data_IF_148236562504
#
_entry.id   IF_148236562504
#
_cell.length_a   1.000
_cell.length_b   1.000
_cell.length_c   1.000
_cell.angle_alpha   90.00
_cell.angle_beta   90.00
_cell.angle_gamma   90.00
#
_symmetry.space_group_name_H-M   'P 1'
#
loop_
_entity.id
_entity.type
_entity.pdbx_description
1 polymer ?
#
# COMPACT_ATOMS: atom_id res chain seq x y z
N UNK A 1 5.29 -9.21 22.49
CA UNK A 1 5.88 -9.84 21.06
C UNK A 1 6.18 -8.53 20.84
N UNK A 2 7.11 -8.47 19.04
CA UNK A 2 7.60 -7.41 18.18
C UNK A 2 6.04 -6.91 18.06
N UNK A 3 5.35 -7.50 17.73
CA UNK A 3 3.73 -6.86 17.59
C UNK A 3 2.62 -7.18 17.87
N UNK A 4 2.55 -6.74 19.47
CA UNK A 4 1.92 -7.06 20.66
C UNK A 4 1.00 -6.17 20.00
N UNK A 5 -0.41 -6.63 20.24
CA UNK A 5 -1.83 -5.65 20.65
C UNK A 5 -2.07 -5.43 18.65
N UNK A 6 -1.29 -5.74 17.71
CA UNK A 6 -1.71 -5.63 16.66
C UNK A 6 -3.09 -6.29 15.64
N UNK A 7 -4.05 -6.06 15.48
CA UNK A 7 -4.73 -6.61 14.82
C UNK A 7 -4.56 -6.37 13.02
N UNK A 8 -4.28 -7.39 12.81
CA UNK A 8 -3.41 -7.69 10.71
C UNK A 8 -5.21 -8.20 10.17
N UNK A 9 -5.04 -7.76 9.26
CA UNK A 9 -5.47 -8.58 8.11
C UNK A 9 -4.59 -8.90 7.04
N UNK A 10 -4.32 -10.25 6.67
CA UNK A 10 -3.17 -10.71 5.35
C UNK A 10 -3.73 -10.75 4.12
N UNK A 11 -3.56 -10.14 3.28
CA UNK A 11 -3.95 -10.24 2.06
C UNK A 11 -3.04 -11.00 0.88
N UNK A 12 -2.56 -12.21 1.28
CA UNK A 12 -1.11 -12.75 0.60
C UNK A 12 -1.75 -13.92 0.12
N UNK A 13 -0.79 -14.45 -1.38
CA UNK A 13 -1.06 -15.84 -1.62
C UNK A 13 -1.10 -16.93 -0.41
N UNK A 14 -2.33 -17.64 -0.85
CA UNK A 14 -2.10 -19.31 0.17
C UNK A 14 -1.00 -19.85 0.69
N UNK A 15 -0.16 -19.95 -0.05
CA UNK A 15 1.24 -20.43 0.16
C UNK A 15 1.99 -20.03 0.76
N UNK A 16 1.56 -18.46 0.97
CA UNK A 16 2.60 -17.72 1.98
C UNK A 16 2.00 -17.87 3.18
N UNK A 17 0.55 -17.18 2.75
CA UNK A 17 -0.27 -16.79 4.38
C UNK A 17 -0.32 -17.38 5.57
N UNK A 18 -0.29 -18.83 5.21
CA UNK A 18 0.27 -19.60 6.78
C UNK A 18 1.23 -19.18 7.37
N UNK A 19 2.66 -19.07 6.93
CA UNK A 19 4.00 -18.32 7.11
C UNK A 19 3.95 -17.22 7.93
N UNK A 20 3.34 -16.20 7.32
CA UNK A 20 2.85 -15.15 7.76
C UNK A 20 2.33 -15.01 8.81
N UNK A 21 0.99 -15.97 9.04
CA UNK A 21 0.34 -15.97 10.07
C UNK A 21 0.82 -16.25 11.07
N UNK A 22 1.80 -17.43 11.13
CA UNK A 22 2.41 -17.89 11.81
C UNK A 22 3.12 -16.85 12.67
N UNK A 23 3.99 -16.29 12.05
CA UNK A 23 5.06 -15.13 12.23
C UNK A 23 4.33 -14.09 13.54
N UNK A 24 3.37 -13.20 12.68
CA UNK A 24 2.47 -12.49 13.45
C UNK A 24 1.78 -13.06 14.35
N UNK A 25 1.16 -14.03 14.68
CA UNK A 25 0.63 -14.17 15.96
C UNK A 25 1.76 -15.25 16.77
N UNK A 26 3.21 -15.07 16.56
CA UNK A 26 4.23 -15.71 17.42
C UNK A 26 4.91 -14.54 17.82
N UNK A 27 4.75 -13.23 16.91
CA UNK A 27 5.04 -11.85 17.09
C UNK A 27 3.85 -11.13 18.64
N UNK A 28 3.02 -12.00 18.66
CA UNK A 28 2.28 -11.00 19.66
C UNK A 28 0.83 -10.40 19.00
N UNK A 29 1.07 -10.31 17.57
CA UNK A 29 -0.35 -10.09 16.43
C UNK A 29 -1.24 -11.14 16.55
N UNK A 30 -2.34 -10.34 16.46
CA UNK A 30 -4.05 -11.25 15.95
C UNK A 30 -4.06 -10.74 14.68
N UNK A 31 -4.23 -12.06 13.94
CA UNK A 31 -4.46 -12.12 12.51
C UNK A 31 -6.23 -12.57 12.44
N UNK A 32 -6.51 -11.86 11.71
CA UNK A 32 -8.44 -11.47 11.27
C UNK A 32 -8.14 -12.47 10.13
N UNK A 33 -8.98 -14.08 10.30
CA UNK A 33 -9.60 -14.39 9.53
C UNK A 33 -10.28 -13.82 8.25
N UNK A 34 -9.97 -13.43 7.04
CA UNK A 34 -10.69 -12.31 6.04
C UNK A 34 -10.49 -11.58 5.67
N UNK A 35 -11.16 -11.13 5.05
CA UNK A 35 -10.70 -9.31 4.41
C UNK A 35 -12.53 -8.71 4.52
N UNK A 36 -13.30 -8.73 4.99
CA UNK A 36 -14.26 -8.33 5.38
C UNK A 36 -14.58 -6.70 6.01
N UNK A 37 -15.57 -6.21 5.38
CA UNK A 37 -14.96 -4.66 5.57
C UNK A 37 -15.56 -4.61 7.19
N UNK A 38 -16.22 -5.15 8.02
CA UNK A 38 -16.33 -5.10 9.15
C UNK A 38 -14.89 -5.15 10.11
N UNK A 39 -14.52 -6.15 9.37
CA UNK A 39 -13.25 -6.52 10.01
C UNK A 39 -11.83 -5.06 9.72
N UNK A 40 -12.04 -4.41 8.54
CA UNK A 40 -11.22 -3.68 8.78
C UNK A 40 -11.55 -1.87 9.75
N UNK A 41 -13.08 -1.98 10.77
CA UNK A 41 -12.86 -1.04 11.36
C UNK A 41 -12.43 -1.60 12.98
N UNK A 42 -12.23 -2.82 13.15
CA UNK A 42 -11.51 -3.37 14.09
C UNK A 42 -9.65 -3.60 13.75
N UNK A 43 -9.51 -3.49 12.55
CA UNK A 43 -7.96 -3.78 11.75
C UNK A 43 -7.14 -2.44 12.34
N UNK A 44 -6.02 -2.73 12.73
CA UNK A 44 -4.78 -1.59 12.50
C UNK A 44 -4.20 -1.90 11.47
N UNK A 45 -3.61 -3.13 11.05
CA UNK A 45 -2.72 -2.96 9.58
C UNK A 45 -3.28 -4.00 8.55
N UNK A 46 -3.24 -4.17 7.75
CA UNK A 46 -3.42 -4.45 6.35
C UNK A 46 -2.04 -4.79 5.55
N UNK A 47 -1.60 -5.91 5.71
CA UNK A 47 -0.57 -6.35 4.19
C UNK A 47 -0.93 -7.13 3.12
N UNK A 48 -0.77 -6.30 1.91
CA UNK A 48 -0.99 -7.07 0.67
C UNK A 48 0.43 -7.23 -0.07
N UNK A 49 0.36 -8.16 -0.86
CA UNK A 49 1.44 -8.47 -1.88
C UNK A 49 1.14 -7.50 -2.74
N UNK A 50 1.49 -6.74 -3.70
CA UNK A 50 1.17 -5.56 -4.64
C UNK A 50 1.78 -6.38 -5.71
N UNK A 51 2.96 -7.04 -5.74
CA UNK A 51 4.00 -7.76 -6.79
C UNK A 51 3.25 -8.94 -7.50
N UNK A 52 1.61 -9.29 -7.23
CA UNK A 52 1.69 -10.14 -7.87
C UNK A 52 -0.59 -10.67 -7.64
N UNK A 53 -0.52 -8.99 -7.22
CA UNK A 53 -2.33 -9.35 -7.22
C UNK A 53 -2.46 -8.00 -8.57
N UNK A 54 -3.18 -8.51 -8.83
CA UNK A 54 -3.49 -7.34 -10.50
C UNK A 54 -5.10 -6.83 -9.40
N UNK A 55 -4.97 -5.77 -9.73
CA UNK A 55 -6.14 -4.83 -9.40
C UNK A 55 -7.51 -4.72 -9.19
N UNK A 56 -7.58 -5.95 -10.44
CA UNK A 56 -9.29 -6.30 -10.22
C UNK A 56 -9.63 -7.46 -9.64
N UNK A 57 -8.75 -8.50 -9.37
CA UNK A 57 -8.98 -9.43 -8.84
C UNK A 57 -8.63 -9.71 -7.49
N UNK A 58 -8.56 -8.14 -6.80
CA UNK A 58 -8.37 -7.74 -5.32
C UNK A 58 -9.61 -7.85 -4.31
N UNK A 59 -10.13 -9.32 -4.39
CA UNK A 59 -11.17 -9.22 -3.42
C UNK A 59 -10.85 -8.64 -2.08
N UNK A 60 -9.90 -7.81 -1.63
CA UNK A 60 -9.74 -6.69 -0.66
C UNK A 60 -10.21 -5.03 -0.94
N UNK A 61 -10.56 -4.63 -0.49
CA UNK A 61 -11.12 -3.25 -0.81
C UNK A 61 -9.95 -2.11 0.12
N UNK A 62 -9.01 -2.34 -0.49
CA UNK A 62 -7.29 -1.19 0.25
C UNK A 62 -7.99 0.33 0.50
N UNK A 63 -9.05 0.64 -0.32
CA UNK A 63 -9.38 1.95 -0.43
C UNK A 63 -10.35 1.81 0.92
N UNK A 64 -11.20 1.15 0.72
CA UNK A 64 -11.99 0.78 2.25
C UNK A 64 -11.40 0.51 3.57
N UNK A 65 -10.62 -0.13 3.37
CA UNK A 65 -9.62 -0.42 4.66
C UNK A 65 -9.03 1.11 5.10
N UNK A 66 -8.53 2.02 4.44
CA UNK A 66 -7.93 3.13 4.55
C UNK A 66 -8.56 4.05 5.02
N UNK A 67 -9.67 3.88 4.16
CA UNK A 67 -10.92 4.85 4.67
C UNK A 67 -11.14 4.85 6.12
N UNK A 68 -11.16 3.49 6.48
CA UNK A 68 -11.28 3.29 7.87
C UNK A 68 -9.80 3.53 8.86
N UNK A 69 -9.08 4.12 8.16
CA UNK A 69 -7.80 4.78 8.99
C UNK A 69 -6.63 3.58 8.98
N UNK A 70 -6.74 2.26 8.56
CA UNK A 70 -6.23 0.74 8.72
C UNK A 70 -4.82 1.18 7.82
N UNK A 71 -3.83 0.74 8.61
CA UNK A 71 -2.83 0.49 7.77
C UNK A 71 -2.22 -0.16 6.28
N UNK A 72 -2.56 0.35 5.40
CA UNK A 72 -2.40 -0.50 4.56
C UNK A 72 -1.10 -0.32 3.52
N UNK A 73 -0.29 -1.75 3.86
CA UNK A 73 1.59 -1.90 3.77
C UNK A 73 1.49 -3.31 2.85
N UNK A 74 2.88 -2.97 2.40
CA UNK A 74 3.53 -4.20 1.63
C UNK A 74 3.79 -4.85 2.38
N UNK A 75 3.72 -6.74 2.73
CA UNK A 75 4.90 -7.59 3.53
C UNK A 75 6.27 -7.23 3.60
N UNK A 76 6.79 -6.63 3.10
CA UNK A 76 7.73 -6.10 3.15
C UNK A 76 7.77 -5.46 4.66
N UNK A 77 7.35 -4.77 5.14
CA UNK A 77 7.00 -3.85 6.36
C UNK A 77 7.93 -4.65 7.62
N UNK A 78 7.08 -6.21 7.33
CA UNK A 78 7.08 -6.67 8.27
C UNK A 78 8.14 -7.75 8.77
N UNK A 79 8.96 -7.99 7.67
CA UNK A 79 10.35 -8.24 7.83
C UNK A 79 11.35 -7.35 8.22
N UNK A 80 11.25 -6.17 7.70
CA UNK A 80 12.00 -5.16 8.22
C UNK A 80 11.99 -3.97 9.61
N UNK A 81 10.72 -4.13 9.83
CA UNK A 81 10.07 -3.89 11.04
C UNK A 81 11.01 -5.11 12.48
N UNK A 82 11.25 -6.38 11.74
CA UNK A 82 11.93 -6.91 12.65
C UNK A 82 13.13 -7.42 12.57
N UNK A 83 13.70 -6.40 11.41
CA UNK A 83 15.44 -6.38 10.97
C UNK A 83 15.84 -5.54 11.20
N UNK A 84 15.33 -4.18 11.53
CA UNK A 84 15.81 -3.00 11.56
C UNK A 84 15.46 -2.49 13.20
N UNK A 85 16.87 -1.75 13.90
CA UNK A 85 16.42 -1.25 15.58
C UNK A 85 15.71 -0.21 15.70
N UNK A 86 15.77 0.50 14.57
CA UNK A 86 14.50 1.70 14.51
C UNK A 86 12.95 1.34 13.23
N UNK A 87 11.90 1.52 13.67
CA UNK A 87 10.51 1.25 12.79
C UNK A 87 10.49 1.79 11.74
N UNK A 88 10.57 1.06 10.49
CA UNK A 88 10.67 1.54 9.29
C UNK A 88 9.43 2.46 8.76
N UNK A 89 9.55 3.67 7.96
CA UNK A 89 8.56 4.83 7.99
C UNK A 89 7.24 3.98 7.02
N UNK A 90 6.11 3.92 7.42
CA UNK A 90 5.32 3.63 6.94
C UNK A 90 4.51 3.95 5.61
N UNK A 91 5.85 5.09 4.99
CA UNK A 91 4.48 6.09 3.86
C UNK A 91 5.95 5.33 2.60
N UNK A 92 6.58 4.78 2.76
CA UNK A 92 7.49 3.86 1.87
C UNK A 92 6.79 2.28 1.49
N UNK A 93 6.15 2.38 2.73
CA UNK A 93 5.52 0.23 2.29
C UNK A 93 4.12 0.53 1.90
N UNK A 94 3.47 1.79 1.93
CA UNK A 94 1.99 2.31 2.22
C UNK A 94 1.57 2.01 0.50
N UNK A 95 0.19 0.78 0.30
CA UNK A 95 -0.22 1.21 -1.13
C UNK A 95 -0.55 2.08 -1.61
N UNK A 96 -0.78 2.19 -3.26
CA UNK A 96 -0.85 3.57 -3.61
C UNK A 96 -2.51 4.48 -3.52
N UNK A 97 -3.05 2.56 -3.47
CA UNK A 97 -4.93 2.74 -3.02
C UNK A 97 -4.92 3.35 -2.00
N UNK A 98 -4.18 3.80 -0.97
CA UNK A 98 -4.12 4.17 0.81
C UNK A 98 -3.69 5.31 0.73
N UNK A 99 -2.14 5.37 0.17
CA UNK A 99 -1.53 7.28 0.36
C UNK A 99 -2.74 7.81 0.08
N UNK A 100 -3.83 7.69 -0.68
CA UNK A 100 -4.80 9.17 -1.09
C UNK A 100 -5.51 8.93 0.37
N UNK A 101 -5.51 8.27 1.18
CA UNK A 101 -6.33 8.45 2.31
C UNK A 101 -5.71 8.44 4.00
N UNK A 102 -4.33 8.61 3.59
CA UNK A 102 -3.07 9.09 5.00
C UNK A 102 -3.79 10.20 5.19
N UNK A 103 -3.50 10.38 6.60
CA UNK A 103 -3.61 11.80 7.09
C UNK A 103 -2.53 12.62 7.61
N UNK A 104 -1.52 12.40 6.27
CA UNK A 104 -0.48 13.29 5.77
C UNK A 104 -1.36 15.10 6.26
N UNK A 105 -0.82 15.87 7.73
CA UNK A 105 -1.72 16.41 7.62
C UNK A 105 -1.01 18.22 6.76
N UNK A 106 -1.09 17.91 4.88
CA UNK A 106 -1.10 18.90 4.22
C UNK A 106 -2.04 18.46 3.00
N UNK A 107 -2.88 18.96 2.64
CA UNK A 107 -3.74 19.58 2.02
C UNK A 107 -4.42 18.54 1.08
N UNK A 108 -5.35 18.46 0.24
CA UNK A 108 -6.43 17.89 -0.76
C UNK A 108 -5.77 18.99 -2.25
N UNK A 109 -4.76 19.06 -2.90
CA UNK A 109 -4.68 19.30 -3.98
C UNK A 109 -5.14 18.23 -5.08
N UNK A 110 -6.68 18.36 -5.47
CA UNK A 110 -6.48 17.73 -7.29
C UNK A 110 -5.74 17.16 -8.32
N UNK A 111 -5.31 16.75 -7.92
CA UNK A 111 -3.86 16.22 -8.46
C UNK A 111 -4.01 14.81 -9.61
N UNK A 112 -5.16 13.95 -9.72
CA UNK A 112 -5.01 13.24 -10.84
C UNK A 112 -5.80 14.03 -12.23
N UNK A 113 -4.79 14.20 -13.30
CA UNK A 113 -4.45 14.35 -14.13
C UNK A 113 -3.65 13.27 -14.77
N UNK A 114 -4.15 12.15 -14.86
CA UNK A 114 -4.22 11.56 -16.66
C UNK A 114 -3.46 12.42 -17.18
N UNK A 115 -2.69 12.28 -18.08
CA UNK A 115 -2.57 12.03 -19.72
C UNK A 115 -1.03 11.90 -19.77
N UNK A 116 -0.77 10.73 -20.58
CA UNK A 116 0.74 10.86 -21.18
C UNK A 116 0.83 12.05 -22.41
N UNK A 117 1.95 12.68 -22.52
CA UNK A 117 2.22 13.17 -23.70
C UNK A 117 3.84 13.63 -23.43
N UNK A 118 4.41 12.66 -25.09
CA UNK A 118 5.64 12.46 -25.09
C UNK A 118 6.24 14.02 -25.02
N UNK A 119 7.49 14.50 -24.91
CA UNK A 119 8.33 15.30 -25.45
C UNK A 119 8.55 15.69 -26.96
N UNK A 120 7.74 15.87 -27.52
CA UNK A 120 7.79 16.03 -29.41
C UNK A 120 8.62 17.25 -29.10
N UNK A 121 10.17 16.71 -29.41
CA UNK A 121 10.72 17.83 -29.46
C UNK A 121 10.72 18.95 -30.84
N UNK A 122 10.22 20.01 -30.72
CA UNK A 122 10.12 20.90 -31.99
C UNK A 122 11.29 20.84 -32.36
N UNK A 123 12.28 20.27 -33.08
CA UNK A 123 13.56 20.71 -34.03
C UNK A 123 13.51 21.87 -34.47
N UNK A 124 14.33 23.31 -34.17
CA UNK A 124 14.22 24.25 -35.30
C UNK A 124 15.48 24.44 -35.86
N UNK A 125 14.89 23.98 -37.22
CA UNK A 125 15.70 24.54 -38.48
C UNK A 125 15.10 25.77 -39.17
N UNK A 126 15.90 26.48 -38.77
CA UNK A 126 15.52 27.60 -39.78
C UNK A 126 15.98 27.65 -41.25
N UNK A 127 14.58 28.62 -42.39
CA UNK A 127 14.52 29.07 -43.26
C UNK A 127 13.49 30.17 -43.43
N UNK A 128 14.09 31.55 -43.89
CA UNK A 128 13.19 31.53 -45.12
C UNK A 128 14.50 31.94 -46.51
N UNK A 129 13.64 31.75 -47.26
CA UNK A 129 14.55 32.63 -48.80
C UNK A 129 13.25 33.25 -49.36
N UNK A 130 14.22 33.79 -50.02
CA UNK A 130 13.72 35.62 -51.10
C UNK A 130 12.99 35.91 -51.00
N UNK A 131 13.35 37.17 -51.38
CA UNK A 131 13.08 38.28 -52.20
C UNK A 131 14.28 38.73 -52.61
#
# INVERSE_FOLDING_TARGET
GAFSGWKVILYVDQSREAGFKRLLQSGGAKVLPGHSVPLFKEATHLFSDFNKLKPDDSGVNIAEAAAQNVYCLKTEYIADYLMQESPPQVENYCLPEAISFLPNNKEPGPGLSQKRKAPTEKNKIKRPRVN
#
